data_IF_077186390698
#
_entry.id   IF_077186390698
#
_cell.length_a   1.000
_cell.length_b   1.000
_cell.length_c   1.000
_cell.angle_alpha   90.00
_cell.angle_beta   90.00
_cell.angle_gamma   90.00
#
_symmetry.space_group_name_H-M   'P 1'
#
loop_
_entity.id
_entity.type
_entity.pdbx_description
1 polymer ?
#
# COMPACT_ATOMS: atom_id res chain seq x y z
N UNK A 1 19.10 6.09 2.56
CA UNK A 1 17.69 5.33 1.46
C UNK A 1 17.09 4.70 2.03
N UNK A 2 15.99 5.15 2.07
CA UNK A 2 14.55 4.10 2.77
C UNK A 2 13.93 2.96 2.02
N UNK A 3 14.10 1.79 2.53
CA UNK A 3 13.49 0.93 1.75
C UNK A 3 12.35 0.18 1.91
N UNK A 4 10.96 0.17 1.67
CA UNK A 4 9.79 -0.47 2.65
C UNK A 4 9.47 -1.53 1.43
N UNK A 5 8.92 -2.61 2.38
CA UNK A 5 8.40 -3.85 1.62
C UNK A 5 7.43 -3.97 2.21
N UNK A 6 5.70 -4.02 1.61
CA UNK A 6 4.63 -3.66 1.68
C UNK A 6 4.30 -5.65 0.89
N UNK A 7 3.70 -6.84 1.65
CA UNK A 7 3.90 -7.77 1.34
C UNK A 7 2.64 -8.84 2.23
N UNK A 8 1.87 -9.10 1.42
CA UNK A 8 0.71 -10.62 2.30
C UNK A 8 1.41 -11.86 2.17
N UNK A 9 2.73 -11.98 2.06
CA UNK A 9 3.78 -13.12 2.29
C UNK A 9 3.83 -12.63 3.77
N UNK A 10 3.30 -13.09 5.05
CA UNK A 10 3.46 -12.67 6.02
C UNK A 10 4.03 -13.73 6.83
N UNK A 11 4.20 -14.84 6.70
CA UNK A 11 5.26 -16.04 7.24
C UNK A 11 6.50 -15.72 7.54
N UNK A 12 7.09 -16.06 8.59
CA UNK A 12 8.47 -15.59 8.73
C UNK A 12 9.36 -15.86 7.55
N UNK A 13 9.41 -17.18 7.27
CA UNK A 13 10.42 -17.54 6.01
C UNK A 13 10.68 -16.88 4.74
N UNK A 14 9.06 -16.36 4.46
CA UNK A 14 8.61 -15.35 3.02
C UNK A 14 9.41 -14.36 3.38
N UNK A 15 9.03 -13.51 4.46
CA UNK A 15 8.99 -12.24 4.45
C UNK A 15 10.72 -12.01 5.24
N UNK A 16 11.30 -13.15 5.61
CA UNK A 16 12.96 -12.87 5.67
C UNK A 16 13.69 -12.99 3.96
N UNK A 17 12.95 -14.34 3.29
CA UNK A 17 13.64 -14.33 2.20
C UNK A 17 13.63 -13.11 1.19
N UNK A 18 12.24 -11.83 1.23
CA UNK A 18 12.30 -10.76 0.74
C UNK A 18 12.76 -9.87 1.13
N UNK A 19 13.25 -9.50 2.71
CA UNK A 19 14.53 -8.93 3.37
C UNK A 19 15.54 -8.85 2.59
N UNK A 20 16.08 -10.12 2.69
CA UNK A 20 18.05 -10.73 2.44
C UNK A 20 17.51 -10.47 1.00
N UNK A 21 17.07 -10.83 -0.37
CA UNK A 21 16.81 -10.51 -1.37
C UNK A 21 17.03 -8.43 -1.75
N UNK A 22 16.08 -8.63 -1.40
CA UNK A 22 16.40 -6.69 -1.22
C UNK A 22 17.82 -6.29 -0.77
N UNK A 23 17.88 -6.48 0.67
CA UNK A 23 19.33 -6.61 1.23
C UNK A 23 20.43 -6.69 0.06
N UNK A 24 20.07 -7.75 -0.12
CA UNK A 24 21.61 -8.43 -1.12
C UNK A 24 21.52 -7.25 -2.52
N UNK A 25 20.47 -6.62 -2.96
CA UNK A 25 20.58 -6.08 -4.29
C UNK A 25 20.93 -4.31 -4.00
N UNK A 26 20.02 -3.80 -2.59
CA UNK A 26 20.61 -2.29 -2.37
C UNK A 26 21.47 -2.28 -1.41
N UNK A 27 21.80 -3.10 -0.63
CA UNK A 27 23.14 -2.94 0.09
C UNK A 27 22.43 -2.22 1.55
N UNK A 28 21.38 -1.96 1.73
CA UNK A 28 20.69 -1.18 2.67
C UNK A 28 19.41 -2.09 3.54
N UNK A 29 19.54 -2.22 4.73
CA UNK A 29 18.65 -3.01 5.53
C UNK A 29 16.34 -2.55 5.05
N UNK A 30 15.77 -3.31 4.67
CA UNK A 30 14.55 -3.29 4.49
C UNK A 30 13.48 -3.17 5.64
N UNK A 31 12.56 -2.04 5.77
CA UNK A 31 11.72 -2.20 6.41
C UNK A 31 10.80 -2.86 5.99
N UNK A 32 9.79 -4.46 6.17
CA UNK A 32 9.11 -5.06 6.33
C UNK A 32 7.31 -4.67 6.81
N UNK A 33 6.57 -4.54 6.34
CA UNK A 33 5.38 -4.51 6.53
C UNK A 33 4.12 -5.56 6.22
N UNK A 34 3.70 -6.53 6.56
CA UNK A 34 2.96 -7.54 6.38
C UNK A 34 1.54 -6.69 6.27
N UNK A 35 1.01 -7.16 5.43
CA UNK A 35 -0.77 -6.60 5.25
C UNK A 35 -1.38 -8.02 5.22
N UNK A 36 -2.75 -8.12 5.08
CA UNK A 36 -3.73 -9.15 4.73
C UNK A 36 -4.90 -8.58 3.17
N UNK A 37 -4.96 -7.29 3.07
CA UNK A 37 -5.39 -7.39 1.66
C UNK A 37 -4.59 -6.27 0.85
N UNK A 38 -5.24 -5.81 -0.21
CA UNK A 38 -4.82 -4.94 -1.22
C UNK A 38 -5.24 -3.25 -0.58
N UNK A 39 -6.14 -3.49 0.30
CA UNK A 39 -6.61 -2.11 1.01
C UNK A 39 -5.22 -1.59 2.06
N UNK A 40 -5.24 -2.80 2.55
CA UNK A 40 -4.29 -2.45 3.55
C UNK A 40 -2.79 -2.00 3.07
N UNK A 41 -2.18 -2.35 1.73
CA UNK A 41 -1.73 -2.22 1.39
C UNK A 41 -1.93 -0.56 0.72
N UNK A 42 -2.55 -0.55 0.26
CA UNK A 42 -2.93 1.11 0.18
C UNK A 42 -2.76 1.95 1.00
N UNK A 43 -2.78 1.82 2.18
CA UNK A 43 -3.09 2.72 2.73
C UNK A 43 -1.54 2.57 3.32
N UNK A 44 -0.97 1.62 3.80
CA UNK A 44 0.48 1.63 4.45
C UNK A 44 1.17 1.95 3.01
N UNK A 45 0.88 2.05 1.74
CA UNK A 45 1.83 2.97 0.95
C UNK A 45 1.79 4.75 1.40
N UNK A 46 0.31 5.21 1.86
CA UNK A 46 0.46 6.60 1.88
C UNK A 46 1.42 6.75 3.10
N UNK A 47 1.06 6.15 4.25
CA UNK A 47 1.59 6.44 5.50
C UNK A 47 3.38 5.76 5.61
N UNK A 48 4.09 4.71 4.70
CA UNK A 48 5.63 4.86 4.06
C UNK A 48 5.41 6.10 3.68
N UNK A 49 5.33 6.94 2.59
CA UNK A 49 5.19 7.78 2.02
C UNK A 49 5.47 8.87 2.78
N UNK A 50 4.75 9.62 3.82
CA UNK A 50 4.59 10.59 4.74
C UNK A 50 5.61 10.13 5.64
N UNK A 51 5.70 9.29 6.33
CA UNK A 51 6.82 8.66 7.42
C UNK A 51 8.65 8.97 6.55
N UNK A 52 8.71 8.72 4.91
CA UNK A 52 10.22 9.21 4.67
C UNK A 52 10.30 10.53 4.68
N UNK A 53 9.01 11.67 4.63
CA UNK A 53 9.81 13.14 4.65
C UNK A 53 10.67 13.69 3.65
N UNK A 54 10.01 13.19 1.97
CA UNK A 54 10.52 13.39 0.93
C UNK A 54 11.97 13.15 0.53
N UNK A 55 12.54 12.20 1.33
CA UNK A 55 13.88 11.48 1.48
C UNK A 55 13.75 10.55 -0.06
N UNK A 56 15.07 9.78 -0.04
CA UNK A 56 15.13 9.11 -1.34
C UNK A 56 14.78 7.75 -0.58
N UNK A 57 13.92 7.39 -1.44
CA UNK A 57 13.48 5.64 -1.18
C UNK A 57 13.23 4.73 -2.23
N UNK A 58 13.04 3.62 -1.75
CA UNK A 58 11.98 2.74 -2.76
C UNK A 58 10.59 1.72 -1.75
N UNK A 59 9.48 1.62 -2.55
CA UNK A 59 8.70 1.27 -1.63
C UNK A 59 8.22 0.13 -2.74
N UNK A 60 8.29 -1.21 -2.44
CA UNK A 60 7.82 -2.51 -3.35
C UNK A 60 6.98 -3.20 -2.56
N UNK A 61 5.57 -3.25 -3.40
CA UNK A 61 4.29 -3.91 -2.76
C UNK A 61 3.91 -4.97 -3.53
N UNK A 62 3.79 -5.78 -2.95
CA UNK A 62 3.04 -6.87 -3.61
C UNK A 62 1.58 -7.64 -2.80
N UNK A 63 0.79 -7.37 -3.31
CA UNK A 63 -0.52 -8.00 -2.73
C UNK A 63 -1.31 -8.70 -3.87
N UNK A 64 -1.18 -10.34 -3.80
CA UNK A 64 -1.98 -11.31 -4.90
C UNK A 64 -2.18 -12.28 -3.99
N UNK A 65 -3.78 -11.75 -3.82
CA UNK A 65 -4.73 -13.03 -3.00
C UNK A 65 -4.72 -14.22 -4.25
N UNK A 66 -4.44 -15.11 -3.72
CA UNK A 66 -4.40 -16.53 -4.54
C UNK A 66 -6.11 -16.72 -4.84
N UNK A 67 -7.12 -16.30 -4.54
CA UNK A 67 -8.57 -16.56 -5.18
C UNK A 67 -9.32 -15.15 -5.71
N UNK A 68 -10.09 -15.77 -6.59
CA UNK A 68 -10.84 -14.61 -7.48
C UNK A 68 -10.19 -14.19 -8.72
N UNK A 69 -10.36 -12.84 -8.67
CA UNK A 69 -10.06 -12.23 -10.00
C UNK A 69 -8.82 -12.12 -10.68
N UNK A 70 -8.03 -12.40 -9.29
CA UNK A 70 -6.45 -12.88 -9.94
C UNK A 70 -6.01 -13.96 -10.99
N UNK A 71 -7.14 -14.63 -11.41
CA UNK A 71 -7.27 -15.67 -12.57
C UNK A 71 -7.14 -14.76 -14.21
N UNK A 72 -7.73 -13.85 -13.77
CA UNK A 72 -8.01 -13.13 -15.18
C UNK A 72 -6.49 -12.81 -15.92
N UNK A 73 -5.90 -12.90 -15.33
CA UNK A 73 -4.20 -12.59 -15.92
C UNK A 73 -3.44 -13.81 -15.99
N UNK A 74 -2.61 -14.10 -16.99
CA UNK A 74 -2.30 -15.55 -17.63
C UNK A 74 -1.01 -15.62 -16.94
N UNK A 75 -0.29 -14.51 -16.35
CA UNK A 75 0.65 -14.57 -15.25
C UNK A 75 0.36 -14.19 -14.15
N UNK A 76 -0.75 -14.31 -13.59
CA UNK A 76 -1.16 -13.22 -12.53
C UNK A 76 -0.95 -11.75 -12.28
N UNK A 77 -1.56 -11.34 -11.66
CA UNK A 77 -1.58 -10.13 -11.30
C UNK A 77 -0.25 -8.95 -11.73
N UNK A 78 -0.24 -7.93 -12.96
CA UNK A 78 0.73 -7.28 -13.44
C UNK A 78 1.26 -6.36 -12.54
N UNK A 79 2.88 -5.85 -12.31
CA UNK A 79 3.65 -5.34 -11.89
C UNK A 79 3.25 -3.84 -12.35
N UNK A 80 3.86 -2.88 -11.80
CA UNK A 80 4.38 -1.70 -12.50
C UNK A 80 4.74 -0.69 -11.45
N UNK A 81 4.76 0.68 -11.93
CA UNK A 81 6.19 1.93 -11.48
C UNK A 81 5.03 2.87 -11.26
N UNK A 82 5.80 3.98 -10.60
CA UNK A 82 5.46 5.44 -10.80
C UNK A 82 7.07 5.82 -9.96
N UNK A 83 7.29 7.36 -10.25
CA UNK A 83 8.10 7.98 -9.45
C UNK A 83 6.53 9.13 -8.31
N UNK A 84 7.04 8.82 -7.59
CA UNK A 84 6.31 9.94 -6.17
C UNK A 84 7.70 10.63 -5.54
N UNK A 85 8.06 11.94 -6.18
CA UNK A 85 8.88 13.11 -5.93
C UNK A 85 10.13 12.29 -5.79
N UNK A 86 11.14 11.71 -4.94
CA UNK A 86 12.31 11.25 -4.50
C UNK A 86 12.03 9.27 -4.50
N UNK A 87 11.11 9.07 -4.57
CA UNK A 87 10.58 7.66 -3.98
C UNK A 87 9.98 6.92 -4.91
N UNK A 88 10.72 5.94 -5.47
CA UNK A 88 9.96 4.85 -5.98
C UNK A 88 9.24 3.82 -5.79
N UNK A 89 8.08 3.89 -6.42
CA UNK A 89 7.16 2.74 -5.99
C UNK A 89 6.57 2.22 -6.90
N UNK A 90 6.98 0.33 -6.83
CA UNK A 90 7.29 -0.93 -7.71
C UNK A 90 5.88 -1.83 -6.91
N UNK A 91 5.12 -2.10 -7.49
CA UNK A 91 3.84 -2.23 -7.00
C UNK A 91 2.59 -3.32 -7.64
N UNK A 92 2.26 -4.44 -7.38
CA UNK A 92 1.18 -5.05 -8.09
C UNK A 92 0.13 -4.04 -8.10
N UNK A 93 -0.80 -3.91 -9.46
CA UNK A 93 -1.62 -2.93 -10.04
C UNK A 93 -2.94 -3.30 -9.55
N UNK A 94 -3.28 -4.79 -9.54
CA UNK A 94 -4.55 -5.01 -9.55
C UNK A 94 -5.43 -4.37 -8.33
N UNK A 95 -6.92 -4.39 -8.05
CA UNK A 95 -7.68 -4.30 -6.93
C UNK A 95 -7.42 -2.90 -6.37
N UNK A 96 -7.22 -2.95 -4.83
CA UNK A 96 -7.38 -1.62 -4.47
C UNK A 96 -5.53 -1.21 -3.96
N UNK A 97 -4.76 -2.00 -4.28
CA UNK A 97 -3.41 -1.90 -4.23
C UNK A 97 -3.22 -0.46 -4.28
N UNK A 98 -3.56 0.29 -5.46
CA UNK A 98 -3.09 1.75 -5.72
C UNK A 98 -4.63 2.59 -5.47
N UNK A 99 -5.41 2.04 -5.01
CA UNK A 99 -6.67 2.80 -5.03
C UNK A 99 -6.63 4.30 -3.94
N UNK A 100 -6.18 4.19 -2.82
CA UNK A 100 -5.45 5.61 -2.56
C UNK A 100 -4.17 6.20 -3.13
N UNK A 101 -3.55 6.07 -3.83
CA UNK A 101 -2.33 6.77 -5.07
C UNK A 101 -3.70 7.68 -5.70
N UNK A 102 -4.61 6.99 -6.28
CA UNK A 102 -5.32 7.75 -6.95
C UNK A 102 -6.58 8.77 -6.56
N UNK A 103 -6.99 8.17 -5.38
CA UNK A 103 -7.87 9.31 -4.50
C UNK A 103 -6.51 10.63 -4.13
N UNK A 104 -5.93 10.45 -4.02
CA UNK A 104 -4.53 11.59 -3.68
C UNK A 104 -4.50 12.17 -4.64
N UNK A 105 -4.26 11.46 -6.60
CA UNK A 105 -3.85 12.05 -7.16
C UNK A 105 -2.20 12.52 -7.46
N UNK A 106 -1.81 11.03 -6.68
CA UNK A 106 -0.22 11.44 -6.48
C UNK A 106 0.95 11.29 -7.62
N UNK A 107 0.49 10.81 -8.97
CA UNK A 107 1.03 10.70 -10.03
C UNK A 107 -0.58 10.64 -11.35
N UNK A 108 -0.22 11.02 -12.36
CA UNK A 108 -0.77 10.78 -13.51
C UNK A 108 -0.98 9.78 -14.00
N UNK A 109 -0.10 8.88 -14.25
CA UNK A 109 0.21 7.15 -14.82
C UNK A 109 1.02 6.67 -14.10
N UNK A 110 0.55 5.44 -14.60
CA UNK A 110 1.73 4.07 -13.92
C UNK A 110 1.91 3.51 -15.14
N UNK A 111 3.46 2.98 -15.08
CA UNK A 111 4.02 2.62 -15.88
C UNK A 111 4.03 0.83 -15.63
N UNK A 112 3.29 -0.16 -16.46
CA UNK A 112 2.87 -1.32 -16.08
C UNK A 112 3.88 -2.45 -16.93
N UNK A 113 4.77 -3.09 -16.50
CA UNK A 113 5.76 -3.66 -16.50
C UNK A 113 5.21 -4.79 -17.47
N UNK A 114 5.98 -5.39 -18.76
CA UNK A 114 5.63 -6.83 -19.29
C UNK A 114 6.87 -7.51 -18.58
N UNK A 115 7.18 -8.58 -17.79
CA UNK A 115 7.53 -9.64 -17.05
C UNK A 115 8.82 -10.18 -18.09
N UNK A 116 8.23 -10.48 -19.14
CA UNK A 116 9.48 -11.05 -20.33
C UNK A 116 10.09 -10.19 -20.55
N UNK A 117 9.45 -9.16 -21.30
CA UNK A 117 10.81 -7.96 -21.78
C UNK A 117 12.09 -6.91 -20.50
N UNK A 118 11.40 -6.60 -19.68
CA UNK A 118 11.73 -6.92 -18.94
C UNK A 118 12.83 -7.27 -17.79
N UNK A 119 13.08 -8.95 -17.89
CA UNK A 119 14.01 -9.72 -17.64
C UNK A 119 15.35 -9.79 -18.67
N UNK A 120 14.31 -9.89 -19.94
CA UNK A 120 15.59 -9.65 -21.36
C UNK A 120 16.60 -8.69 -20.62
N UNK A 121 15.81 -6.93 -20.96
CA UNK A 121 16.28 -5.90 -20.71
C UNK A 121 17.36 -6.12 -19.21
N UNK A 122 17.06 -7.09 -18.63
CA UNK A 122 17.75 -7.01 -17.08
C UNK A 122 18.69 -7.86 -17.92
N UNK A 123 18.88 -8.62 -18.40
CA UNK A 123 19.78 -9.83 -18.40
C UNK A 123 20.62 -9.50 -19.59
N UNK A 124 20.37 -8.20 -20.69
CA UNK A 124 21.22 -7.54 -21.47
C UNK A 124 22.23 -6.56 -21.15
N UNK A 125 21.98 -5.69 -19.67
CA UNK A 125 22.17 -5.08 -18.92
C UNK A 125 22.92 -5.95 -17.74
N UNK A 126 23.18 -7.04 -17.60
CA UNK A 126 23.73 -8.22 -16.61
C UNK A 126 23.62 -7.98 -15.34
N UNK A 127 22.28 -7.23 -14.92
CA UNK A 127 21.63 -7.36 -14.10
C UNK A 127 21.09 -8.59 -13.21
N UNK A 128 20.59 -9.79 -14.53
CA UNK A 128 20.58 -11.53 -14.34
C UNK A 128 21.25 -11.76 -14.82
N UNK A 129 21.56 -13.59 -14.86
CA UNK A 129 22.32 -14.42 -16.02
C UNK A 129 21.00 -14.89 -17.05
N UNK A 130 21.23 -14.84 -18.22
CA UNK A 130 20.54 -15.44 -19.44
C UNK A 130 19.85 -16.79 -18.82
N UNK A 131 20.42 -17.61 -18.27
CA UNK A 131 19.92 -18.70 -17.79
C UNK A 131 18.90 -18.41 -16.66
N UNK A 132 18.87 -17.30 -15.97
CA UNK A 132 18.12 -17.27 -14.82
C UNK A 132 16.71 -16.75 -15.31
N UNK A 133 16.21 -16.31 -17.02
CA UNK A 133 15.16 -16.03 -16.78
C UNK A 133 13.99 -16.63 -17.20
N UNK A 134 14.51 -18.03 -17.55
CA UNK A 134 13.34 -19.17 -17.77
C UNK A 134 12.83 -19.28 -16.62
N UNK A 135 13.72 -19.56 -15.47
CA UNK A 135 13.27 -19.54 -14.12
C UNK A 135 12.47 -18.48 -13.44
N UNK A 136 12.96 -17.42 -13.40
CA UNK A 136 12.10 -16.25 -13.04
C UNK A 136 10.93 -16.27 -13.76
N UNK A 137 11.00 -16.13 -15.06
CA UNK A 137 9.43 -16.04 -15.88
C UNK A 137 8.39 -16.71 -15.22
N UNK A 138 8.82 -18.26 -15.15
CA UNK A 138 7.47 -19.21 -14.64
C UNK A 138 8.09 -19.67 -12.73
N UNK A 139 8.50 -18.34 -12.05
CA UNK A 139 8.05 -18.50 -10.48
C UNK A 139 6.83 -18.33 -10.28
N UNK A 140 6.17 -19.21 -9.05
CA UNK A 140 5.06 -19.04 -8.57
C UNK A 140 4.95 -17.74 -7.41
N UNK A 141 6.54 -17.50 -7.10
CA UNK A 141 6.96 -16.36 -6.26
C UNK A 141 7.87 -14.74 -6.98
N UNK A 142 6.71 -14.25 -7.52
CA UNK A 142 7.39 -13.04 -8.54
C UNK A 142 7.53 -12.29 -7.99
N UNK A 143 7.24 -11.99 -6.52
CA UNK A 143 7.67 -10.83 -5.67
C UNK A 143 8.70 -11.22 -5.18
N UNK A 144 9.31 -12.06 -5.15
CA UNK A 144 10.94 -12.58 -4.50
C UNK A 144 11.81 -12.80 -5.89
N UNK A 145 11.02 -12.68 -6.94
CA UNK A 145 12.46 -13.19 -8.47
C UNK A 145 12.16 -12.00 -9.47
N UNK A 146 11.35 -11.45 -9.43
CA UNK A 146 11.16 -10.28 -10.19
C UNK A 146 11.17 -9.02 -9.72
N UNK A 147 10.17 -8.93 -9.23
CA UNK A 147 9.79 -7.56 -8.10
C UNK A 147 11.25 -6.60 -7.96
N UNK A 148 11.57 -7.53 -7.21
CA UNK A 148 12.93 -6.78 -6.21
C UNK A 148 13.94 -6.71 -7.54
N UNK A 149 14.23 -6.63 -8.54
CA UNK A 149 15.12 -7.24 -9.46
C UNK A 149 14.80 -5.20 -10.02
N UNK A 150 13.54 -6.12 -10.98
CA UNK A 150 13.48 -4.91 -11.44
C UNK A 150 13.11 -3.70 -10.48
N UNK A 151 12.70 -3.82 -9.53
CA UNK A 151 12.81 -2.33 -8.66
C UNK A 151 13.88 -1.86 -8.41
N UNK A 152 15.25 -3.02 -8.32
CA UNK A 152 16.96 -2.06 -8.47
C UNK A 152 17.28 -1.76 -9.80
N UNK A 153 16.73 -2.22 -11.05
CA UNK A 153 17.14 -1.39 -12.25
C UNK A 153 16.36 -0.38 -12.03
N UNK A 154 15.37 -0.25 -12.13
CA UNK A 154 14.68 1.01 -12.01
C UNK A 154 15.12 2.17 -11.10
N UNK A 155 15.60 2.05 -9.79
CA UNK A 155 16.15 2.82 -9.14
C UNK A 155 17.43 3.35 -9.60
N UNK A 156 18.19 2.11 -9.84
CA UNK A 156 19.25 2.98 -11.34
C UNK A 156 19.35 3.48 -11.92
N UNK A 157 18.55 3.63 -12.80
CA UNK A 157 18.11 3.38 -14.72
C UNK A 157 17.06 4.29 -14.59
N UNK A 158 16.42 4.94 -13.86
CA UNK A 158 15.03 5.39 -13.43
C UNK A 158 13.67 5.58 -14.59
N UNK A 159 14.09 4.27 -15.69
CA UNK A 159 12.75 3.90 -16.16
C UNK A 159 13.11 2.63 -17.10
N UNK A 160 12.34 1.36 -17.25
CA UNK A 160 12.31 0.48 -18.27
C UNK A 160 11.23 0.47 -19.49
N UNK A 161 11.34 -0.23 -20.36
CA UNK A 161 10.47 -0.44 -21.56
C UNK A 161 9.53 -1.12 -20.62
N UNK A 162 8.15 0.04 -20.49
CA UNK A 162 6.37 0.20 -19.77
C UNK A 162 5.31 0.73 -20.45
N UNK A 163 4.46 -0.19 -20.73
CA UNK A 163 2.91 0.54 -21.45
C UNK A 163 2.69 1.43 -19.97
N UNK A 164 2.50 2.37 -20.43
CA UNK A 164 1.65 3.38 -19.69
C UNK A 164 -0.19 3.35 -19.41
N UNK A 165 -0.68 3.87 -18.12
CA UNK A 165 -1.99 3.40 -18.24
C UNK A 165 -2.22 4.90 -17.31
N UNK A 166 -3.38 5.87 -17.44
CA UNK A 166 -3.83 6.63 -16.11
C UNK A 166 -3.99 6.04 -15.14
N UNK A 167 -4.33 6.67 -14.05
CA UNK A 167 -4.54 6.37 -13.05
C UNK A 167 -5.74 6.50 -12.52
N UNK A 168 -6.13 7.10 -13.36
CA UNK A 168 -7.75 7.00 -13.53
C UNK A 168 -7.94 5.59 -13.87
N UNK A 169 -7.55 4.91 -14.47
CA UNK A 169 -7.94 3.67 -14.47
C UNK A 169 -7.75 2.30 -13.29
N UNK A 170 -6.85 2.85 -12.67
CA UNK A 170 -6.77 2.39 -11.21
C UNK A 170 -8.02 2.48 -9.99
N UNK A 171 -8.77 1.58 -9.47
CA UNK A 171 -10.12 1.44 -9.05
C UNK A 171 -9.95 2.51 -7.80
N UNK A 172 -11.49 3.55 -7.66
CA UNK A 172 -11.35 4.21 -6.77
C UNK A 172 -11.46 3.57 -5.35
N UNK A 173 -11.04 4.07 -4.16
CA UNK A 173 -10.85 3.72 -3.37
C UNK A 173 -12.67 3.59 -2.27
N UNK A 174 -12.87 2.72 -1.65
CA UNK A 174 -14.66 2.93 -0.97
C UNK A 174 -13.77 3.37 0.00
N UNK A 175 -15.11 4.27 0.73
CA UNK A 175 -14.97 4.74 1.97
C UNK A 175 -15.21 3.77 3.32
N UNK A 176 -13.79 3.25 3.79
CA UNK A 176 -14.00 2.16 4.33
C UNK A 176 -12.70 1.87 5.56
N UNK A 177 -12.88 1.23 6.84
CA UNK A 177 -11.64 0.89 7.44
C UNK A 177 -10.61 0.17 6.57
N UNK A 178 -9.67 0.81 6.59
CA UNK A 178 -8.14 0.35 5.85
C UNK A 178 -7.47 -0.51 6.95
N UNK A 179 -7.13 0.18 8.18
CA UNK A 179 -6.52 -0.67 9.07
C UNK A 179 -6.71 -0.70 10.47
N UNK A 180 -6.62 -1.59 11.29
CA UNK A 180 -6.90 -1.53 12.52
C UNK A 180 -5.44 -1.93 13.29
N UNK A 181 -5.45 -0.46 14.36
CA UNK A 181 -4.08 -0.79 15.06
C UNK A 181 -4.14 -1.62 16.08
N UNK A 182 -2.33 -1.37 17.08
CA UNK A 182 -2.79 -2.50 17.88
C UNK A 182 -3.20 -2.28 19.49
N UNK A 183 -4.14 -1.18 19.23
CA UNK A 183 -4.84 -0.53 20.16
C UNK A 183 -6.56 -0.56 19.77
N UNK A 184 -6.84 -1.10 18.48
CA UNK A 184 -7.65 -1.60 18.36
C UNK A 184 -8.50 -0.16 17.59
N UNK A 185 -8.02 1.28 16.93
CA UNK A 185 -8.16 2.38 16.30
C UNK A 185 -8.82 1.80 15.28
N UNK A 186 -9.67 2.39 14.88
CA UNK A 186 -9.80 1.82 12.94
C UNK A 186 -9.52 3.05 12.51
N UNK A 187 -8.53 2.80 11.12
CA UNK A 187 -8.19 3.72 10.35
C UNK A 187 -8.73 3.92 9.35
N UNK A 188 -9.28 4.70 8.35
CA UNK A 188 -10.29 4.85 7.41
C UNK A 188 -9.80 5.29 6.25
N UNK A 189 -10.81 5.54 5.36
CA UNK A 189 -10.32 5.72 3.80
C UNK A 189 -10.79 7.76 3.90
N UNK A 190 -11.89 8.08 4.68
CA UNK A 190 -12.25 9.04 4.73
C UNK A 190 -11.59 9.94 4.71
N UNK A 191 -11.22 11.50 4.48
CA UNK A 191 -11.24 12.81 4.88
C UNK A 191 -12.46 13.65 5.58
N UNK A 192 -12.11 14.13 6.73
CA UNK A 192 -12.84 15.33 7.42
C UNK A 192 -13.93 16.22 6.63
N UNK A 193 -13.36 16.58 5.26
CA UNK A 193 -13.91 17.42 4.48
C UNK A 193 -14.91 16.75 3.21
N UNK A 194 -14.62 15.65 3.30
CA UNK A 194 -15.74 14.89 2.49
C UNK A 194 -16.90 15.14 3.22
N UNK A 195 -17.53 15.19 4.14
CA UNK A 195 -18.56 14.91 5.36
C UNK A 195 -18.21 16.43 5.81
N UNK A 196 -17.74 17.83 5.68
CA UNK A 196 -17.67 18.94 6.15
C UNK A 196 -17.82 18.89 7.69
N UNK A 197 -17.40 17.73 7.86
CA UNK A 197 -17.05 17.86 9.78
C UNK A 197 -16.73 18.62 10.37
N UNK A 198 -17.05 19.64 11.25
CA UNK A 198 -16.79 20.35 12.04
C UNK A 198 -17.08 19.81 13.85
N UNK A 199 -15.74 20.40 14.48
CA UNK A 199 -15.77 19.93 15.71
C UNK A 199 -17.06 19.92 16.35
N UNK A 200 -17.42 18.87 17.59
CA UNK A 200 -18.64 18.58 17.91
C UNK A 200 -19.80 18.01 17.10
N UNK A 201 -19.88 18.16 15.68
CA UNK A 201 -20.40 17.43 14.52
C UNK A 201 -20.59 15.76 15.02
N UNK A 202 -21.53 15.33 14.10
CA UNK A 202 -21.44 13.80 14.32
C UNK A 202 -21.30 13.65 12.63
N UNK A 203 -20.21 12.44 12.80
CA UNK A 203 -20.80 11.57 11.56
C UNK A 203 -21.57 9.93 11.37
N UNK A 204 -22.85 9.93 10.84
CA UNK A 204 -23.58 8.75 10.56
C UNK A 204 -23.07 7.72 9.83
N UNK A 205 -22.32 6.53 10.68
CA UNK A 205 -22.53 5.00 9.91
C UNK A 205 -23.15 4.31 10.52
N UNK A 206 -23.01 2.89 9.14
CA UNK A 206 -23.61 2.02 9.41
C UNK A 206 -23.11 0.89 10.71
N UNK A 207 -22.69 1.31 11.83
CA UNK A 207 -22.69 0.89 12.71
C UNK A 207 -22.78 2.22 14.09
N UNK A 208 -23.13 3.10 13.63
CA UNK A 208 -23.85 4.55 14.93
C UNK A 208 -23.36 5.84 14.48
N UNK A 209 -23.80 7.10 15.13
CA UNK A 209 -23.64 7.59 15.46
C UNK A 209 -22.43 8.37 16.11
N UNK A 210 -21.56 8.73 15.60
CA UNK A 210 -19.99 9.15 15.97
C UNK A 210 -19.72 10.49 16.20
N UNK A 211 -19.61 11.26 17.37
CA UNK A 211 -19.16 12.75 17.73
C UNK A 211 -17.92 12.87 16.90
N UNK A 212 -17.49 13.97 16.47
CA UNK A 212 -16.48 13.94 15.85
C UNK A 212 -15.09 15.21 16.67
N UNK A 213 -14.25 14.42 17.13
CA UNK A 213 -12.73 15.30 17.37
C UNK A 213 -11.99 15.56 17.04
N UNK A 214 -11.06 16.62 17.06
CA UNK A 214 -9.63 16.95 16.53
C UNK A 214 -8.89 15.62 16.67
N UNK A 215 -8.76 15.30 18.03
CA UNK A 215 -7.82 14.77 18.38
C UNK A 215 -8.38 13.37 19.60
N UNK A 216 -7.72 12.65 19.71
CA UNK A 216 -7.85 11.62 21.07
C UNK A 216 -8.36 11.87 21.88
N UNK A 217 -7.40 12.36 22.52
CA UNK A 217 -6.95 13.42 24.05
C UNK A 217 -8.57 13.99 24.21
N UNK A 218 -9.08 14.71 23.14
CA UNK A 218 -10.47 15.22 23.38
C UNK A 218 -11.62 14.15 23.56
N UNK A 219 -11.44 13.39 23.12
CA UNK A 219 -12.89 12.24 23.49
C UNK A 219 -12.69 11.94 24.65
N UNK A 220 -13.94 11.68 25.26
CA UNK A 220 -14.35 11.00 26.65
C UNK A 220 -14.12 10.15 26.80
N UNK A 221 -13.86 9.37 28.13
CA UNK A 221 -13.38 8.18 27.99
C UNK A 221 -14.72 6.95 28.00
N UNK A 222 -14.19 6.26 27.43
CA UNK A 222 -14.84 5.09 26.91
C UNK A 222 -16.30 5.44 26.43
N UNK A 223 -16.32 6.69 25.43
CA UNK A 223 -17.29 7.09 24.28
C UNK A 223 -16.29 7.06 23.05
N UNK A 224 -17.52 5.74 22.13
CA UNK A 224 -17.13 6.47 21.14
C UNK A 224 -17.22 7.51 20.10
N UNK A 225 -15.83 7.83 19.10
CA UNK A 225 -15.83 9.18 18.37
C UNK A 225 -14.87 8.66 17.19
N UNK A 226 -15.10 9.82 16.47
CA UNK A 226 -14.31 9.90 15.53
C UNK A 226 -13.68 11.05 15.17
N UNK A 227 -12.40 10.96 14.79
CA UNK A 227 -10.82 11.83 15.24
C UNK A 227 -10.49 11.86 13.79
N UNK A 228 -9.87 12.80 13.61
CA UNK A 228 -8.63 12.99 12.84
C UNK A 228 -7.44 12.47 13.28
N UNK A 229 -7.18 11.47 12.36
CA UNK A 229 -5.95 10.10 12.61
C UNK A 229 -4.48 10.81 12.24
N UNK A 230 -3.38 10.23 12.52
CA UNK A 230 -2.03 10.61 12.40
C UNK A 230 -1.78 9.90 11.01
N UNK A 231 -2.71 8.96 10.05
CA UNK A 231 -2.58 8.54 8.73
C UNK A 231 -2.76 9.74 7.64
N UNK A 232 -1.93 9.12 6.73
CA UNK A 232 -2.34 10.12 5.38
C UNK A 232 -1.00 11.03 5.09
N UNK A 233 -1.35 11.75 4.30
CA UNK A 233 -0.11 12.52 3.33
C UNK A 233 -0.42 14.28 3.91
N UNK A 234 0.54 14.81 4.30
CA UNK A 234 0.75 16.12 4.65
C UNK A 234 -0.49 16.75 5.04
N UNK A 235 -1.69 17.70 4.65
CA UNK A 235 -2.43 18.03 5.63
C UNK A 235 -3.67 17.04 5.10
N UNK A 236 -4.13 15.72 4.10
CA UNK A 236 -4.41 15.09 4.16
C UNK A 236 -4.75 13.99 5.39
N UNK A 237 -5.18 13.98 6.34
CA UNK A 237 -5.12 13.25 7.38
C UNK A 237 -6.57 12.33 7.11
N UNK A 238 -6.34 10.91 7.34
CA UNK A 238 -7.78 10.20 7.40
C UNK A 238 -8.76 10.32 8.76
N UNK A 239 -10.19 10.14 8.51
CA UNK A 239 -10.15 10.21 10.19
C UNK A 239 -10.20 8.89 10.53
N UNK A 240 -10.30 8.85 11.98
CA UNK A 240 -9.93 7.40 12.73
C UNK A 240 -11.14 7.01 13.60
N UNK A 241 -11.46 5.68 13.59
CA UNK A 241 -13.04 4.87 14.53
C UNK A 241 -12.54 4.94 16.10
N UNK A 242 -12.67 5.45 16.96
CA UNK A 242 -11.60 5.26 18.62
C UNK A 242 -12.83 5.50 19.54
N UNK A 243 -12.40 4.70 20.30
CA UNK A 243 -13.25 4.46 21.82
C UNK A 243 -11.59 5.10 23.29
N UNK A 244 -12.07 6.05 23.75
CA UNK A 244 -11.09 6.40 24.87
C UNK A 244 -10.90 5.47 25.39
N UNK A 245 -9.56 4.65 26.11
CA UNK A 245 -9.29 3.50 26.97
C UNK A 245 -9.96 2.24 26.69
N UNK A 246 -10.54 2.32 25.18
CA UNK A 246 -11.46 0.80 24.94
C UNK A 246 -10.64 0.34 23.73
N UNK A 247 -10.95 -1.07 23.28
CA UNK A 247 -10.45 -0.95 21.34
C UNK A 247 -11.76 -0.96 20.67
N UNK A 248 -11.98 0.18 19.70
CA UNK A 248 -12.83 0.32 19.21
C UNK A 248 -13.42 -0.99 18.05
N UNK A 249 -12.40 -1.47 17.58
CA UNK A 249 -12.50 -2.74 16.66
C UNK A 249 -13.20 -3.51 16.92
N UNK A 250 -13.08 -4.40 18.45
CA UNK A 250 -13.52 -4.86 19.07
C UNK A 250 -15.09 -4.77 19.81
N UNK A 251 -15.32 -3.59 19.53
CA UNK A 251 -16.38 -3.34 19.97
C UNK A 251 -17.53 -3.26 19.54
N UNK A 252 -17.11 -2.35 18.21
CA UNK A 252 -18.17 -2.37 16.50
C UNK A 252 -18.18 -3.87 16.26
N UNK A 253 -17.06 -4.79 16.40
CA UNK A 253 -16.82 -5.96 15.45
C UNK A 253 -16.36 -5.28 13.43
N UNK A 254 -14.93 -4.50 14.09
CA UNK A 254 -14.72 -3.87 12.70
C UNK A 254 -13.42 -4.25 12.52
N UNK A 255 -13.14 -4.50 10.79
CA UNK A 255 -12.21 -5.35 10.41
C UNK A 255 -11.46 -4.43 9.14
N UNK A 256 -10.55 -4.92 8.20
CA UNK A 256 -10.39 -3.65 7.50
C UNK A 256 -11.24 -4.29 6.03
N UNK A 257 -11.52 -3.53 5.17
CA UNK A 257 -12.70 -3.42 4.35
C UNK A 257 -13.83 -3.37 4.80
N UNK A 258 -14.09 -3.07 6.44
CA UNK A 258 -15.67 -2.98 6.77
C UNK A 258 -16.35 -1.23 6.36
N UNK A 259 -17.09 -0.98 5.48
CA UNK A 259 -17.61 0.03 4.76
C UNK A 259 -17.79 0.81 5.92
N UNK A 260 -17.68 2.55 5.50
CA UNK A 260 -17.95 3.34 6.51
C UNK A 260 -19.39 4.44 5.23
N UNK A 261 -20.97 3.45 5.78
CA UNK A 261 -21.74 4.39 4.84
C UNK A 261 -22.32 5.35 5.64
#
# INVERSE_FOLDING_TARGET
MNITIINDCNDPNDSARQVIRVKSLFKTQPTFIAVKNELEASGNIIDAIDANENKKGVIIVNVAPRGGKGKKFKNGTPFGYFWYKKILIVSSIDGLTLSLVNKLKMTKFINILDTEESLNILADKKYIKQEQISYIKNSQFRSFDFEPRVAYYLWKNKSIKSKKISIGEISDVPKAIWWVDNFGNCKTTVFAKEYNLKFGNFLKTNFGKLKYYKRLKDVPDKKPAIITGSSGLGKNRFLEVVIQGKNAAKYFNLSSGNLIN
#
